data_IF_787937557378
#
_entry.id   IF_787937557378
#
_cell.length_a   1.000
_cell.length_b   1.000
_cell.length_c   1.000
_cell.angle_alpha   90.00
_cell.angle_beta   90.00
_cell.angle_gamma   90.00
#
_symmetry.space_group_name_H-M   'P 1'
#
loop_
_entity.id
_entity.type
_entity.pdbx_description
1 polymer ?
#
# COMPACT_ATOMS: atom_id res chain seq x y z
N UNK A 1 2.13 6.00 10.97
CA UNK A 1 1.82 6.47 10.41
C UNK A 1 1.02 5.36 9.50
N UNK A 2 2.39 4.28 8.82
CA UNK A 2 1.51 3.29 8.12
C UNK A 2 1.18 2.06 8.58
N UNK A 3 1.34 1.22 9.98
CA UNK A 3 0.55 0.82 10.86
C UNK A 3 -0.66 0.97 11.43
N UNK A 4 -1.04 1.92 11.50
CA UNK A 4 -2.20 2.65 11.96
C UNK A 4 -3.30 2.72 11.09
N UNK A 5 -2.75 3.31 9.71
CA UNK A 5 -3.46 2.80 8.99
C UNK A 5 -3.39 1.43 8.54
N UNK A 6 -3.05 0.60 8.65
CA UNK A 6 -2.91 -1.20 8.08
C UNK A 6 -4.06 -1.45 9.27
N UNK A 7 -3.94 -1.07 10.37
CA UNK A 7 -4.84 -1.20 11.58
C UNK A 7 -6.11 -0.86 11.51
N UNK A 8 -6.27 0.41 10.96
CA UNK A 8 -7.46 1.17 10.60
C UNK A 8 -8.85 0.19 9.26
N UNK A 9 -7.60 0.20 7.87
CA UNK A 9 -8.25 -0.47 7.09
C UNK A 9 -8.62 -1.77 6.89
N UNK A 10 -8.03 -2.56 8.00
CA UNK A 10 -8.31 -4.14 9.06
C UNK A 10 -10.05 -3.72 9.55
N UNK A 11 -10.21 -2.57 10.48
CA UNK A 11 -11.20 -2.20 10.77
C UNK A 11 -12.14 -1.59 10.36
N UNK A 12 -12.37 -1.34 8.74
CA UNK A 12 -13.07 -1.00 7.62
C UNK A 12 -13.10 0.80 8.36
N UNK A 13 -12.36 1.61 8.62
CA UNK A 13 -11.95 2.67 9.11
C UNK A 13 -11.86 3.67 8.10
N UNK A 14 -11.03 3.06 7.25
CA UNK A 14 -10.01 3.73 5.80
C UNK A 14 -10.32 2.95 4.97
N UNK A 15 -10.92 3.43 3.71
CA UNK A 15 -11.22 2.84 2.04
C UNK A 15 -10.17 2.94 1.43
N UNK A 16 -9.75 1.83 0.37
CA UNK A 16 -8.72 2.16 -0.89
C UNK A 16 -8.56 3.81 -1.27
N UNK A 17 -10.05 4.27 -1.50
CA UNK A 17 -9.57 5.56 -2.09
C UNK A 17 -8.90 6.57 -1.35
N UNK A 18 -9.02 6.30 0.01
CA UNK A 18 -8.51 7.16 1.32
C UNK A 18 -6.85 7.10 1.49
N UNK A 19 -6.37 6.00 1.17
CA UNK A 19 -5.52 5.02 1.03
C UNK A 19 -4.22 5.92 -0.29
N UNK A 20 -5.36 6.03 -1.40
CA UNK A 20 -4.78 6.71 -2.23
C UNK A 20 -4.55 7.98 -2.36
N UNK A 21 -5.49 8.86 -1.71
CA UNK A 21 -5.25 10.22 -1.27
C UNK A 21 -3.89 10.00 -0.28
N UNK A 22 -3.81 9.20 0.80
CA UNK A 22 -3.00 9.54 1.74
C UNK A 22 -1.12 9.34 0.91
N UNK A 23 -1.37 8.24 -0.81
CA UNK A 23 0.26 8.42 -1.26
C UNK A 23 0.11 9.27 -2.21
N UNK A 24 -0.70 9.93 -2.45
CA UNK A 24 -0.73 11.48 -3.32
C UNK A 24 -0.33 12.46 -2.30
N UNK A 25 -0.68 12.12 -1.33
CA UNK A 25 -0.53 13.52 -0.03
C UNK A 25 1.57 12.66 0.25
N UNK A 26 1.74 11.93 -0.25
CA UNK A 26 3.60 11.78 0.54
C UNK A 26 3.36 11.36 2.08
N UNK A 27 2.02 11.01 2.39
CA UNK A 27 1.70 10.44 4.02
C UNK A 27 1.97 8.76 4.16
N UNK A 28 2.33 8.70 2.65
CA UNK A 28 2.65 7.25 2.68
C UNK A 28 3.26 6.78 1.10
N UNK A 29 4.10 5.70 1.01
CA UNK A 29 4.33 5.28 0.32
C UNK A 29 3.57 4.46 -0.95
N UNK A 30 3.83 4.29 -2.10
CA UNK A 30 2.75 3.42 -3.03
C UNK A 30 3.13 1.78 -2.44
N UNK A 31 4.62 1.53 -1.99
CA UNK A 31 5.04 0.57 -1.62
C UNK A 31 4.03 -0.18 -0.24
N UNK A 32 3.92 1.21 0.61
CA UNK A 32 3.37 0.99 2.06
C UNK A 32 1.41 0.88 1.67
N UNK A 33 1.28 1.52 0.39
CA UNK A 33 -0.27 1.53 0.28
C UNK A 33 -0.66 -0.27 -0.35
N UNK A 34 -0.11 -0.72 -1.29
CA UNK A 34 0.08 -2.16 -1.56
C UNK A 34 0.06 -2.99 -0.37
N UNK A 35 1.01 -3.21 0.61
CA UNK A 35 1.65 -3.69 2.07
C UNK A 35 -0.09 -3.86 2.79
N UNK A 36 -0.93 -2.43 2.25
CA UNK A 36 -1.81 -1.97 3.53
C UNK A 36 -2.81 -3.21 2.45
N UNK A 37 -3.60 -2.80 1.23
CA UNK A 37 -4.55 -3.51 0.62
C UNK A 37 -4.49 -4.85 0.16
N UNK A 38 -3.06 -5.54 0.61
CA UNK A 38 -2.66 -6.62 -0.65
C UNK A 38 -2.47 -6.99 -1.88
N UNK A 39 -3.02 -5.83 -2.68
CA UNK A 39 -2.36 -5.58 -3.75
C UNK A 39 -0.94 -5.99 -4.29
N UNK A 40 -0.15 -6.98 -4.11
CA UNK A 40 0.88 -7.37 -4.20
C UNK A 40 2.06 -6.44 -5.58
N UNK A 41 2.66 -5.40 -5.26
CA UNK A 41 3.20 -4.86 -6.64
C UNK A 41 3.41 -6.09 -7.35
N UNK A 42 3.10 -6.24 -8.38
CA UNK A 42 3.70 -7.72 -9.21
C UNK A 42 4.84 -7.37 -10.00
N UNK A 43 5.91 -7.08 -9.59
CA UNK A 43 6.91 -6.44 -9.56
C UNK A 43 8.08 -7.59 -9.22
N UNK A 44 7.96 -9.01 -9.80
CA UNK A 44 9.04 -9.78 -9.77
C UNK A 44 8.76 -10.29 -11.03
N UNK A 45 9.23 -10.33 -12.49
CA UNK A 45 9.87 -10.69 -13.13
C UNK A 45 10.76 -10.28 -13.74
N UNK A 46 12.03 -10.76 -13.09
CA UNK A 46 13.19 -11.18 -13.19
C UNK A 46 14.27 -10.76 -13.46
N UNK A 47 15.38 -10.50 -12.80
CA UNK A 47 16.76 -9.80 -12.79
C UNK A 47 17.19 -11.32 -13.06
N UNK A 48 17.51 -11.93 -13.79
CA UNK A 48 18.10 -13.38 -13.87
C UNK A 48 18.01 -13.94 -15.69
N UNK A 49 18.95 -13.76 -16.27
CA UNK A 49 19.41 -14.47 -17.14
C UNK A 49 21.22 -14.50 -17.54
N UNK A 50 22.12 -14.77 -17.47
CA UNK A 50 23.28 -14.46 -17.41
C UNK A 50 24.32 -14.66 -18.67
#
# INVERSE_FOLDING_TARGET
MFEILKQRYKKNFVRKDQLQKYVILGKITQEQYFDITGEKQKSEQTEEEF
#
